data_IF_564135832760
#
_entry.id   IF_564135832760
#
_cell.length_a   1.000
_cell.length_b   1.000
_cell.length_c   1.000
_cell.angle_alpha   90.00
_cell.angle_beta   90.00
_cell.angle_gamma   90.00
#
_symmetry.space_group_name_H-M   'P 1'
#
loop_
_entity.id
_entity.type
_entity.pdbx_description
1 polymer ?
#
# COMPACT_ATOMS: atom_id res chain seq x y z
N UNK A 1 70.15 38.29 2.14
CA UNK A 1 69.47 38.30 3.47
C UNK A 1 67.93 37.84 3.63
N UNK A 2 67.50 37.09 4.13
CA UNK A 2 67.85 35.15 4.20
C UNK A 2 66.58 34.62 4.63
N UNK A 3 66.42 33.00 4.10
CA UNK A 3 65.96 32.40 4.86
C UNK A 3 64.40 31.79 4.38
N UNK A 4 63.49 30.67 3.90
CA UNK A 4 63.76 29.10 4.39
C UNK A 4 62.72 28.81 3.55
N UNK A 5 63.05 27.58 3.37
CA UNK A 5 62.55 25.78 3.63
C UNK A 5 61.09 25.95 3.17
N UNK A 6 60.71 25.05 2.09
CA UNK A 6 59.42 24.01 1.75
C UNK A 6 59.18 23.30 2.98
N UNK A 7 58.59 23.59 3.78
CA UNK A 7 57.80 22.26 4.74
C UNK A 7 56.46 22.98 5.17
N UNK A 8 55.22 22.24 5.46
CA UNK A 8 55.46 20.39 5.34
C UNK A 8 53.59 20.87 5.26
N UNK A 9 53.13 18.91 5.21
CA UNK A 9 51.97 18.16 5.32
C UNK A 9 51.00 19.06 5.36
N UNK A 10 49.76 18.49 4.79
CA UNK A 10 48.53 17.88 5.50
C UNK A 10 47.98 17.15 5.05
N UNK A 11 47.69 15.75 5.70
CA UNK A 11 47.09 14.30 6.10
C UNK A 11 45.74 15.56 6.36
N UNK A 12 44.77 14.93 5.13
CA UNK A 12 43.30 13.87 6.19
C UNK A 12 43.15 14.05 4.63
N UNK A 13 41.68 12.84 5.16
CA UNK A 13 40.85 12.35 4.49
C UNK A 13 40.44 11.71 2.89
N UNK A 14 40.83 10.93 2.78
CA UNK A 14 39.73 9.69 2.03
C UNK A 14 37.96 10.34 2.53
N UNK A 15 37.66 10.97 1.91
CA UNK A 15 36.85 10.79 2.08
C UNK A 15 35.54 9.81 2.00
N UNK A 16 35.73 8.62 2.40
CA UNK A 16 35.08 7.67 2.64
C UNK A 16 33.66 8.62 2.98
N UNK A 17 32.71 8.94 1.45
CA UNK A 17 30.98 9.02 1.30
C UNK A 17 30.97 7.77 1.44
N UNK A 18 30.70 7.99 2.92
CA UNK A 18 30.26 6.91 4.50
C UNK A 18 28.71 6.43 4.16
N UNK A 19 28.64 5.25 3.25
CA UNK A 19 28.00 4.49 3.69
C UNK A 19 26.92 4.32 4.52
N UNK A 20 26.00 5.61 3.87
CA UNK A 20 25.00 5.54 4.41
C UNK A 20 23.86 5.41 3.55
N UNK A 21 24.29 5.62 2.44
CA UNK A 21 23.10 5.28 1.25
C UNK A 21 23.37 3.89 1.41
N UNK A 22 22.60 3.16 2.70
CA UNK A 22 22.23 1.57 2.69
C UNK A 22 21.25 1.44 1.66
N UNK A 23 21.55 1.50 0.30
CA UNK A 23 21.13 1.00 -1.05
C UNK A 23 19.74 0.20 -1.25
N UNK A 24 18.78 1.24 -1.20
CA UNK A 24 17.41 0.60 -1.46
C UNK A 24 17.69 -0.03 -3.10
N UNK A 25 17.82 -1.15 -2.91
CA UNK A 25 18.05 -1.83 -4.15
C UNK A 25 16.68 -2.31 -5.12
N UNK A 26 16.34 -2.02 -6.28
CA UNK A 26 15.68 -2.32 -6.87
C UNK A 26 15.55 -3.47 -7.85
N UNK A 27 14.31 -4.19 -7.00
CA UNK A 27 14.40 -5.60 -7.45
C UNK A 27 12.85 -5.62 -8.61
N UNK A 28 12.77 -6.77 -9.31
CA UNK A 28 11.09 -7.27 -10.07
C UNK A 28 10.74 -8.26 -9.53
N UNK A 29 9.63 -8.27 -9.02
CA UNK A 29 8.89 -9.70 -8.19
C UNK A 29 7.34 -9.97 -9.03
N UNK A 30 7.74 -11.51 -9.30
CA UNK A 30 6.16 -11.62 -9.97
C UNK A 30 4.69 -11.53 -8.84
N UNK A 31 4.12 -10.64 -9.07
CA UNK A 31 2.93 -10.92 -8.04
C UNK A 31 1.93 -11.37 -9.45
N UNK A 32 1.05 -12.49 -9.31
CA UNK A 32 -0.16 -12.75 -9.96
C UNK A 32 0.22 -13.22 -11.56
N UNK A 33 1.47 -13.00 -11.95
CA UNK A 33 2.08 -13.46 -13.53
C UNK A 33 2.62 -11.86 -13.94
N UNK A 34 2.15 -10.59 -12.98
CA UNK A 34 2.83 -9.50 -13.68
C UNK A 34 3.73 -9.34 -13.05
N UNK A 35 5.18 -8.79 -13.29
CA UNK A 35 6.07 -8.07 -12.91
C UNK A 35 5.77 -6.77 -12.02
N UNK A 36 6.23 -6.39 -10.87
CA UNK A 36 5.95 -5.51 -9.87
C UNK A 36 7.42 -5.09 -9.04
N UNK A 37 7.46 -4.41 -9.22
CA UNK A 37 8.92 -3.12 -8.84
C UNK A 37 8.52 -3.15 -7.66
N UNK A 38 9.78 -3.75 -6.49
CA UNK A 38 9.76 -3.53 -5.60
C UNK A 38 11.53 -3.15 -4.93
N UNK A 39 11.24 -2.40 -3.79
CA UNK A 39 12.31 -2.20 -3.42
C UNK A 39 12.91 -2.65 -2.07
N UNK A 40 14.20 -3.00 -1.64
CA UNK A 40 14.73 -3.19 -0.25
C UNK A 40 14.67 -2.24 0.53
N UNK A 41 14.42 -2.36 1.67
CA UNK A 41 14.16 -1.19 2.74
C UNK A 41 14.64 -2.23 3.99
N UNK A 42 15.60 -1.63 4.58
CA UNK A 42 16.17 -2.63 5.54
C UNK A 42 15.98 -4.54 5.51
N UNK A 43 16.35 -4.76 4.87
CA UNK A 43 16.32 -6.63 3.78
C UNK A 43 14.65 -6.95 3.92
N UNK A 44 13.94 -5.76 4.00
CA UNK A 44 12.46 -5.81 3.30
C UNK A 44 12.04 -5.83 2.57
N UNK A 45 11.63 -6.86 1.42
CA UNK A 45 10.79 -6.16 -0.03
C UNK A 45 9.69 -6.00 0.09
N UNK A 46 9.35 -4.02 -0.45
CA UNK A 46 8.40 -3.21 -0.23
C UNK A 46 7.65 -3.17 -1.67
N UNK A 47 6.34 -3.28 -1.64
CA UNK A 47 6.19 -3.14 -3.49
C UNK A 47 5.03 -2.17 -3.76
N UNK A 48 5.31 -0.89 -4.63
CA UNK A 48 4.62 -0.30 -4.61
C UNK A 48 3.10 0.01 -4.70
N UNK A 49 2.26 0.43 -4.21
CA UNK A 49 0.65 -0.62 -4.24
C UNK A 49 0.28 0.67 -5.55
N UNK A 50 0.80 1.64 -5.66
CA UNK A 50 -0.10 2.07 -6.79
C UNK A 50 0.53 1.21 -8.19
N UNK A 51 1.25 0.81 -8.27
CA UNK A 51 1.86 -0.17 -9.50
C UNK A 51 0.72 -1.21 -9.33
N UNK A 52 0.51 -1.79 -7.92
CA UNK A 52 -0.57 -3.22 -7.96
C UNK A 52 -1.82 -2.16 -8.32
N UNK A 53 -2.23 -1.38 -7.92
CA UNK A 53 -3.44 -0.57 -8.12
C UNK A 53 -3.89 -0.58 -9.89
N UNK A 54 -3.22 -0.15 -10.19
CA UNK A 54 -2.85 0.37 -11.97
C UNK A 54 -2.86 -1.30 -12.73
N UNK A 55 -2.13 -1.71 -12.13
CA UNK A 55 -2.23 -3.15 -12.80
C UNK A 55 -3.01 -4.27 -12.81
N UNK A 56 -2.74 -4.79 -11.57
CA UNK A 56 -3.45 -6.01 -11.06
C UNK A 56 -5.51 -5.43 -10.36
N UNK A 57 -5.25 -4.20 -9.86
CA UNK A 57 -6.70 -4.28 -8.96
C UNK A 57 -7.14 -3.24 -10.44
N UNK A 58 -7.14 -2.63 -11.40
CA UNK A 58 -7.13 -1.38 -12.29
C UNK A 58 -8.93 -1.08 -12.39
N UNK A 59 -9.85 -2.19 -12.43
CA UNK A 59 -11.10 -2.72 -12.62
C UNK A 59 -11.67 -2.02 -11.07
N UNK A 60 -10.99 -1.78 -10.24
CA UNK A 60 -11.40 -1.52 -8.49
C UNK A 60 -11.26 0.60 -8.40
N UNK A 61 -11.95 0.98 -7.97
CA UNK A 61 -11.90 2.59 -7.10
C UNK A 61 -11.30 2.57 -6.27
N UNK A 62 -9.99 3.58 -6.32
CA UNK A 62 -9.23 3.86 -5.30
C UNK A 62 -10.13 3.72 -3.84
N UNK A 63 -11.09 4.13 -3.80
CA UNK A 63 -12.17 3.89 -2.83
C UNK A 63 -12.33 2.39 -2.23
N UNK A 64 -12.93 1.31 -2.98
CA UNK A 64 -12.45 0.49 -2.67
C UNK A 64 -11.04 -0.97 -2.22
N UNK A 65 -10.47 -0.30 -2.83
CA UNK A 65 -8.68 -0.52 -2.45
C UNK A 65 -8.33 -0.18 -1.47
N UNK A 66 -8.81 1.02 -0.77
CA UNK A 66 -8.09 1.82 0.40
C UNK A 66 -9.30 1.13 1.87
N UNK A 67 -10.60 0.67 1.10
CA UNK A 67 -11.20 0.20 2.54
C UNK A 67 -11.18 -1.22 2.91
N UNK A 68 -10.97 -1.82 1.61
CA UNK A 68 -10.22 -3.25 1.75
C UNK A 68 -9.01 -3.58 2.12
N UNK A 69 -8.02 -2.64 2.31
CA UNK A 69 -6.67 -2.02 2.50
C UNK A 69 -7.01 -2.05 4.08
N UNK A 70 -7.64 -1.48 4.67
CA UNK A 70 -7.94 -0.99 5.86
C UNK A 70 -8.50 -2.44 6.60
N UNK A 71 -9.36 -2.77 6.08
CA UNK A 71 -10.07 -4.01 6.48
C UNK A 71 -9.38 -5.21 6.76
N UNK A 72 -8.01 -5.43 5.91
CA UNK A 72 -7.13 -6.51 5.73
C UNK A 72 -6.22 -5.83 7.06
N UNK A 73 -6.02 -5.00 7.20
CA UNK A 73 -5.10 -4.63 8.60
C UNK A 73 -3.47 -4.60 7.91
N UNK A 74 -4.22 -3.86 6.89
CA UNK A 74 -2.24 -3.88 5.64
C UNK A 74 -1.39 -2.02 5.93
N UNK A 75 -0.51 -1.76 6.71
CA UNK A 75 -0.18 -0.90 7.01
C UNK A 75 0.73 -0.66 5.17
N UNK A 76 0.14 0.74 5.46
CA UNK A 76 1.50 1.22 4.10
C UNK A 76 2.28 2.44 4.86
N UNK A 77 3.62 2.14 4.50
CA UNK A 77 4.67 3.05 4.61
C UNK A 77 5.03 4.04 3.17
N UNK A 78 5.13 5.18 3.70
CA UNK A 78 5.20 6.11 3.04
C UNK A 78 6.81 6.27 2.18
N UNK A 79 6.70 6.44 0.83
CA UNK A 79 7.84 6.68 0.00
C UNK A 79 8.72 7.79 0.40
N UNK A 80 9.85 7.75 1.26
CA UNK A 80 11.05 8.62 1.08
C UNK A 80 11.07 9.10 -0.75
N UNK A 81 11.36 10.46 -0.58
CA UNK A 81 11.56 11.61 -2.07
C UNK A 81 12.22 10.39 -3.19
N UNK A 82 13.37 10.07 -2.42
CA UNK A 82 14.53 9.73 -3.05
C UNK A 82 13.81 7.74 -3.66
N UNK A 83 13.10 7.55 -2.69
CA UNK A 83 12.78 6.28 -3.39
C UNK A 83 11.80 6.45 -3.99
N UNK A 84 10.78 7.07 -4.05
CA UNK A 84 9.52 7.95 -5.01
C UNK A 84 10.54 8.20 -6.48
N UNK A 85 11.68 8.32 -6.09
CA UNK A 85 12.63 8.97 -7.90
C UNK A 85 12.83 7.49 -8.25
N UNK A 86 13.57 6.94 -7.76
CA UNK A 86 14.21 5.40 -7.81
C UNK A 86 12.66 4.51 -9.07
N UNK A 87 11.67 4.33 -8.19
CA UNK A 87 10.54 4.16 -8.54
C UNK A 87 9.97 4.66 -9.98
N UNK A 88 9.94 5.69 -10.13
CA UNK A 88 9.75 6.72 -11.58
C UNK A 88 10.75 5.81 -12.70
N UNK A 89 12.28 6.71 -12.55
CA UNK A 89 12.87 5.42 -12.84
C UNK A 89 12.72 4.22 -13.39
N UNK A 90 12.34 3.60 -12.65
CA UNK A 90 12.05 1.64 -13.07
C UNK A 90 11.01 1.62 -13.92
N UNK A 91 9.99 2.83 -13.98
CA UNK A 91 8.45 2.79 -15.05
C UNK A 91 7.47 2.58 -14.00
N UNK A 92 7.91 2.11 -12.64
CA UNK A 92 6.97 1.43 -11.70
C UNK A 92 5.65 2.57 -11.65
N UNK A 93 5.40 4.11 -11.56
CA UNK A 93 5.16 5.08 -11.54
C UNK A 93 5.09 6.04 -12.36
N UNK A 94 4.07 6.94 -12.44
CA UNK A 94 4.34 8.60 -13.80
C UNK A 94 4.93 9.44 -12.79
N UNK A 95 5.45 10.41 -13.84
CA UNK A 95 6.49 11.26 -13.26
C UNK A 95 4.96 12.28 -12.51
N UNK A 96 4.38 12.75 -13.17
CA UNK A 96 2.78 13.22 -12.15
C UNK A 96 2.85 12.35 -10.34
N UNK A 97 2.95 11.57 -10.26
CA UNK A 97 2.61 11.20 -8.80
C UNK A 97 3.63 11.61 -8.16
N UNK A 98 3.00 11.91 -6.90
CA UNK A 98 3.74 12.64 -5.46
C UNK A 98 3.54 11.76 -4.85
N UNK A 99 2.87 10.86 -4.49
CA UNK A 99 2.82 10.26 -3.24
C UNK A 99 2.89 8.58 -3.46
N UNK A 100 3.40 7.43 -3.10
CA UNK A 100 3.62 6.06 -3.29
C UNK A 100 3.63 5.85 -2.06
N UNK A 101 2.59 4.62 -1.59
CA UNK A 101 2.42 3.58 -0.03
C UNK A 101 3.20 2.40 -0.67
N UNK A 102 4.33 1.91 0.67
CA UNK A 102 4.67 0.44 -0.15
C UNK A 102 3.95 -0.25 0.93
N UNK A 103 3.69 -1.59 0.36
CA UNK A 103 3.74 -2.57 1.30
C UNK A 103 4.39 -3.90 0.78
N UNK A 104 4.32 -4.77 1.71
CA UNK A 104 4.74 -6.01 1.85
C UNK A 104 4.39 -7.07 0.80
N UNK A 105 5.50 -7.68 0.20
CA UNK A 105 4.78 -8.74 -1.05
C UNK A 105 3.69 -9.62 -0.31
N UNK A 106 3.77 -9.72 1.03
CA UNK A 106 2.65 -10.63 1.75
C UNK A 106 1.56 -9.73 1.84
N UNK A 107 1.47 -9.00 2.35
CA UNK A 107 0.02 -7.62 2.13
C UNK A 107 -0.18 -7.76 0.79
N UNK A 108 0.70 -7.65 -0.10
CA UNK A 108 0.01 -7.59 -1.56
C UNK A 108 -0.62 -8.51 -1.87
N UNK A 109 -0.37 -9.88 -2.15
CA UNK A 109 -1.14 -11.19 -2.57
C UNK A 109 -2.15 -10.87 -1.57
N UNK A 110 -2.07 -10.90 -0.13
CA UNK A 110 -3.65 -10.85 0.45
C UNK A 110 -4.77 -9.79 -0.18
N UNK A 111 -4.25 -8.70 0.09
CA UNK A 111 -4.80 -7.80 -0.83
C UNK A 111 -5.73 -8.24 -2.45
N UNK A 112 -4.83 -8.82 -3.11
CA UNK A 112 -5.15 -9.16 -4.14
C UNK A 112 -6.26 -10.65 -4.33
N UNK A 113 -5.78 -11.31 -3.44
CA UNK A 113 -6.92 -12.16 -3.31
C UNK A 113 -7.78 -11.98 -3.06
N UNK A 114 -8.37 -10.71 -2.10
CA UNK A 114 -9.40 -10.34 -1.69
C UNK A 114 -10.04 -10.09 -2.19
N UNK A 115 -9.71 -9.27 -3.76
CA UNK A 115 -10.54 -8.71 -4.71
C UNK A 115 -10.68 -9.88 -5.68
N UNK A 116 -9.94 -10.79 -6.04
CA UNK A 116 -9.54 -11.56 -7.24
C UNK A 116 -10.50 -13.18 -6.76
N UNK A 117 -10.48 -13.34 -5.40
CA UNK A 117 -11.19 -14.66 -4.51
C UNK A 117 -12.50 -13.83 -4.94
N UNK A 118 -13.85 -15.03 -5.46
CA UNK A 118 -14.99 -14.39 -5.55
C UNK A 118 -15.70 -15.05 -4.64
N UNK A 119 -15.51 -14.45 -3.04
CA UNK A 119 -16.08 -15.05 -2.10
C UNK A 119 -17.05 -13.79 -1.91
N UNK A 120 -17.98 -13.60 -3.10
CA UNK A 120 -19.06 -12.48 -2.32
C UNK A 120 -19.95 -13.49 -1.09
N UNK A 121 -19.80 -12.89 0.24
CA UNK A 121 -20.20 -13.24 0.93
C UNK A 121 -21.80 -13.42 0.46
N UNK A 122 -22.34 -14.68 1.21
CA UNK A 122 -23.67 -14.95 0.62
C UNK A 122 -24.74 -13.91 0.42
N UNK A 123 -25.60 -13.10 -0.29
CA UNK A 123 -26.34 -11.88 -0.08
C UNK A 123 -27.30 -12.81 0.39
N UNK A 124 -28.11 -12.07 1.49
CA UNK A 124 -29.17 -12.54 1.69
C UNK A 124 -30.50 -12.05 0.45
N UNK A 125 -31.23 -13.13 0.69
CA UNK A 125 -32.22 -12.62 -0.42
C UNK A 125 -32.80 -10.74 0.01
N UNK A 126 -32.88 -10.31 -1.14
CA UNK A 126 -33.79 -9.01 -0.54
C UNK A 126 -34.74 -9.56 -0.13
N UNK A 127 -35.67 -10.11 -0.58
CA UNK A 127 -37.30 -10.48 0.98
C UNK A 127 -36.43 -10.86 1.89
N UNK A 128 -35.18 -10.97 2.27
CA UNK A 128 -34.95 -11.99 3.73
C UNK A 128 -35.66 -10.70 4.82
N UNK A 129 -36.78 -11.15 5.46
CA UNK A 129 -37.24 -10.20 6.55
C UNK A 129 -37.60 -11.80 7.68
N UNK A 130 -37.35 -11.09 9.31
CA UNK A 130 -37.90 -11.96 10.54
C UNK A 130 -38.89 -11.31 11.38
N UNK A 131 -39.42 -12.07 11.93
CA UNK A 131 -40.50 -11.25 13.14
C UNK A 131 -39.72 -10.34 14.14
N UNK A 132 -40.51 -9.58 14.18
CA UNK A 132 -39.62 -8.59 15.59
C UNK A 132 -40.79 -8.34 16.28
N UNK A 133 -40.41 -8.59 17.85
CA UNK A 133 -41.73 -7.96 18.79
C UNK A 133 -40.97 -6.65 19.62
N UNK A 134 -42.07 -5.82 19.78
CA UNK A 134 -41.77 -4.64 20.16
C UNK A 134 -42.38 -4.56 21.84
N UNK A 135 -41.27 -3.65 22.81
CA UNK A 135 -41.50 -3.91 23.76
C UNK A 135 -42.62 -2.36 24.12
N UNK A 136 -43.38 -2.04 23.25
CA UNK A 136 -43.94 -1.00 23.33
C UNK A 136 -45.92 -1.35 24.29
N UNK A 137 -46.53 -0.15 25.01
CA UNK A 137 -47.41 -0.71 25.87
C UNK A 137 -48.67 -1.18 25.22
N UNK A 138 -48.57 -0.86 23.76
CA UNK A 138 -49.88 -1.88 22.85
C UNK A 138 -49.67 -3.10 22.11
N UNK A 139 -48.16 -3.70 22.05
CA UNK A 139 -48.19 -4.91 21.80
C UNK A 139 -48.56 -4.95 20.63
N UNK A 140 -47.26 -4.64 19.21
CA UNK A 140 -46.94 -4.91 18.12
C UNK A 140 -46.04 -5.70 17.27
N UNK A 141 -46.05 -6.68 17.68
CA UNK A 141 -45.47 -7.80 15.90
C UNK A 141 -44.98 -6.66 14.79
N UNK A 142 -44.14 -7.00 14.36
CA UNK A 142 -43.74 -6.28 12.91
C UNK A 142 -42.71 -7.22 12.18
N UNK A 143 -42.79 -6.93 11.10
CA UNK A 143 -41.27 -7.84 10.36
C UNK A 143 -40.29 -6.94 9.57
N UNK A 144 -39.40 -7.32 10.11
CA UNK A 144 -37.77 -6.25 9.91
C UNK A 144 -37.05 -6.72 8.50
N UNK A 145 -37.21 -6.14 7.73
CA UNK A 145 -36.46 -6.10 6.23
C UNK A 145 -35.33 -5.42 6.26
N UNK A 146 -34.17 -6.14 6.83
CA UNK A 146 -32.56 -5.15 6.52
C UNK A 146 -32.47 -4.49 5.34
N UNK A 147 -32.66 -5.14 3.74
CA UNK A 147 -32.87 -4.11 3.15
C UNK A 147 -32.88 -2.86 2.53
N UNK A 148 -34.42 -2.72 3.35
CA UNK A 148 -35.29 -1.18 3.27
C UNK A 148 -34.35 0.07 4.43
N UNK A 149 -33.10 -0.43 5.24
CA UNK A 149 -32.52 0.12 6.03
C UNK A 149 -31.30 0.22 5.67
N UNK A 150 -29.94 -0.01 4.75
CA UNK A 150 -29.11 0.40 3.83
C UNK A 150 -28.42 1.63 3.77
N UNK A 151 -29.60 2.72 4.20
CA UNK A 151 -28.99 4.30 4.19
C UNK A 151 -28.52 4.55 5.30
N UNK A 152 -27.19 4.98 5.47
CA UNK A 152 -26.58 5.78 6.50
C UNK A 152 -27.12 7.20 6.54
N UNK A 153 -28.24 7.38 7.11
CA UNK A 153 -28.89 8.91 7.52
C UNK A 153 -27.99 9.15 8.98
#
# INVERSE_FOLDING_TARGET
MPTNETVQSDTTTNYTVSSTIRNSEVRTVMLYGVPIIALIMDGVERLCLAQISNTLLKNFSYNEIHNRRVALGITCIQCTPVQLELLRRAGAMPVSSRRCGMITKREAERLCKSFLAETQPPKLPENFAFDIYHHCSWGCKGSFMPSRYNSSR
#
